data_IF_065567025668
#
_entry.id   IF_065567025668
#
_cell.length_a   1.000
_cell.length_b   1.000
_cell.length_c   1.000
_cell.angle_alpha   90.00
_cell.angle_beta   90.00
_cell.angle_gamma   90.00
#
_symmetry.space_group_name_H-M   'P 1'
#
loop_
_entity.id
_entity.type
_entity.pdbx_description
1 polymer ?
#
# COMPACT_ATOMS: atom_id res chain seq x y z
N UNK A 1 -10.26 -11.64 25.12
CA UNK A 1 -10.74 -11.50 26.07
C UNK A 1 -12.39 -10.87 25.34
N UNK A 2 -12.83 -11.02 25.87
CA UNK A 2 -14.74 -10.00 25.40
C UNK A 2 -15.35 -9.36 26.08
N UNK A 3 -16.24 -8.23 25.45
CA UNK A 3 -16.47 -6.95 26.11
C UNK A 3 -18.22 -7.37 25.48
N UNK A 4 -18.79 -6.85 26.96
CA UNK A 4 -20.61 -6.30 26.62
C UNK A 4 -20.47 -5.11 26.09
N UNK A 5 -21.51 -5.15 25.36
CA UNK A 5 -21.77 -4.04 24.73
C UNK A 5 -22.48 -2.51 25.28
N UNK A 6 -23.08 -2.96 26.42
CA UNK A 6 -24.27 -2.65 27.36
C UNK A 6 -23.92 -2.39 28.37
N UNK A 7 -23.41 -3.18 29.12
CA UNK A 7 -22.46 -2.86 30.86
C UNK A 7 -21.09 -2.56 31.19
N UNK A 8 -20.42 -2.50 29.48
CA UNK A 8 -19.03 -2.34 29.17
C UNK A 8 -17.93 -3.00 30.25
N UNK A 9 -18.56 -4.33 31.17
CA UNK A 9 -17.74 -5.09 31.39
C UNK A 9 -16.96 -6.46 30.55
N UNK A 10 -15.95 -6.37 30.79
CA UNK A 10 -14.73 -7.49 30.30
C UNK A 10 -15.11 -8.94 30.64
N UNK A 11 -15.30 -10.15 29.86
CA UNK A 11 -15.43 -11.35 30.74
C UNK A 11 -14.35 -12.70 29.63
N UNK A 12 -14.28 -13.61 30.08
CA UNK A 12 -12.98 -14.76 29.49
C UNK A 12 -13.66 -14.86 27.79
N UNK A 13 -12.91 -15.52 27.13
CA UNK A 13 -13.28 -15.55 25.88
C UNK A 13 -14.58 -16.90 25.67
N UNK A 14 -14.04 -17.85 26.76
CA UNK A 14 -15.28 -18.61 26.75
C UNK A 14 -16.85 -18.11 26.70
N UNK A 15 -16.92 -16.97 27.23
CA UNK A 15 -18.00 -16.66 27.55
C UNK A 15 -19.08 -16.10 26.24
N UNK A 16 -19.98 -16.37 26.34
CA UNK A 16 -21.06 -15.97 25.25
C UNK A 16 -22.26 -14.94 25.23
N UNK A 17 -22.38 -14.59 26.57
CA UNK A 17 -23.29 -14.05 26.73
C UNK A 17 -22.80 -13.24 28.48
N UNK A 18 -23.20 -11.68 28.26
CA UNK A 18 -23.23 -11.12 29.60
C UNK A 18 -23.89 -11.70 30.66
N UNK A 19 -23.84 -12.02 31.50
CA UNK A 19 -24.27 -12.55 33.16
C UNK A 19 -24.92 -11.58 34.01
N UNK A 20 -25.02 -10.24 33.32
CA UNK A 20 -26.08 -9.36 33.77
C UNK A 20 -27.17 -8.70 32.92
N UNK A 21 -26.44 -8.68 31.56
CA UNK A 21 -27.42 -8.39 30.87
C UNK A 21 -27.85 -8.75 29.54
N UNK A 22 -27.48 -10.09 29.35
CA UNK A 22 -27.63 -11.17 28.76
C UNK A 22 -27.45 -10.99 27.12
N UNK A 23 -26.76 -9.59 26.89
CA UNK A 23 -26.09 -9.02 25.69
C UNK A 23 -24.92 -10.02 24.83
N UNK A 24 -25.04 -10.49 23.77
CA UNK A 24 -23.75 -10.92 23.56
C UNK A 24 -22.95 -10.38 23.49
N UNK A 25 -21.19 -11.00 23.51
CA UNK A 25 -20.62 -10.45 23.95
C UNK A 25 -19.73 -10.54 22.66
N UNK A 26 -18.91 -9.27 22.34
CA UNK A 26 -18.48 -8.46 21.39
C UNK A 26 -16.78 -9.81 21.61
N UNK A 27 -16.19 -9.99 21.38
CA UNK A 27 -14.63 -10.24 21.29
C UNK A 27 -13.88 -8.67 21.24
N UNK A 28 -13.16 -8.50 22.24
CA UNK A 28 -12.12 -7.54 21.68
C UNK A 28 -11.72 -7.63 20.86
N UNK A 29 -11.71 -7.11 20.13
CA UNK A 29 -10.30 -6.96 19.44
C UNK A 29 -9.20 -6.21 20.06
N UNK A 30 -8.53 -7.25 20.35
CA UNK A 30 -7.50 -7.54 21.13
C UNK A 30 -6.44 -7.24 19.58
N UNK A 31 -5.91 -6.21 19.45
CA UNK A 31 -5.27 -5.70 18.33
C UNK A 31 -4.53 -7.09 17.27
N UNK A 32 -5.79 -7.28 16.71
CA UNK A 32 -5.51 -8.66 15.58
C UNK A 32 -3.73 -8.51 15.22
N UNK A 33 -3.34 -9.76 15.81
CA UNK A 33 -2.15 -9.83 15.37
C UNK A 33 -1.85 -10.02 13.79
N UNK A 34 -2.31 -8.99 12.81
CA UNK A 34 -1.60 -8.79 11.72
C UNK A 34 -0.42 -8.43 12.39
N UNK A 35 0.66 -9.39 11.84
CA UNK A 35 2.05 -8.97 12.14
C UNK A 35 2.34 -7.71 11.61
N UNK A 36 2.84 -6.72 11.59
CA UNK A 36 3.15 -5.57 11.04
C UNK A 36 4.04 -5.87 10.27
N UNK A 37 3.36 -6.61 8.88
CA UNK A 37 4.30 -7.08 7.72
C UNK A 37 5.30 -6.17 7.44
N UNK A 38 5.02 -4.32 7.23
CA UNK A 38 6.10 -3.35 7.20
C UNK A 38 6.72 -3.63 8.12
N UNK A 39 6.82 -3.07 9.39
CA UNK A 39 7.26 -2.88 10.04
C UNK A 39 8.31 -4.43 10.07
N UNK A 40 8.21 -5.69 9.98
CA UNK A 40 9.01 -6.70 10.10
C UNK A 40 9.87 -6.76 8.91
N UNK A 41 10.04 -6.24 7.43
CA UNK A 41 10.53 -6.31 6.27
C UNK A 41 11.74 -4.54 6.28
N UNK A 42 10.66 -3.51 6.46
CA UNK A 42 11.16 -2.33 6.08
C UNK A 42 11.14 -1.69 7.20
N UNK A 43 12.40 -0.76 7.25
CA UNK A 43 12.45 0.25 8.70
C UNK A 43 12.01 1.59 7.34
N UNK A 44 11.13 2.19 7.86
CA UNK A 44 10.38 3.81 7.34
C UNK A 44 11.19 4.69 7.78
N UNK A 45 11.71 5.38 6.49
CA UNK A 45 12.22 6.93 6.72
C UNK A 45 11.70 8.07 6.16
N UNK A 46 12.66 8.66 5.52
CA UNK A 46 11.52 10.18 5.23
C UNK A 46 10.21 9.73 4.08
N UNK A 47 9.39 10.88 4.49
CA UNK A 47 7.84 10.87 3.92
C UNK A 47 8.46 11.61 2.44
N UNK A 48 8.71 10.79 1.17
CA UNK A 48 9.18 11.02 0.46
C UNK A 48 7.53 11.86 -0.62
N UNK A 49 6.15 11.80 -0.58
CA UNK A 49 5.02 12.13 -0.89
C UNK A 49 3.51 11.56 -0.28
N UNK A 50 2.89 11.68 -0.97
CA UNK A 50 1.12 11.59 -0.83
C UNK A 50 0.51 12.16 -1.49
N UNK A 51 -1.21 11.03 -1.62
CA UNK A 51 -1.89 11.65 -2.50
C UNK A 51 -2.84 11.14 -1.69
N UNK A 52 -4.35 11.15 -1.86
CA UNK A 52 -5.57 11.36 -1.21
C UNK A 52 -5.81 9.28 -0.87
N UNK A 53 -4.50 8.96 -1.84
CA UNK A 53 -4.93 7.26 -1.42
C UNK A 53 -4.05 6.69 -0.26
N UNK A 54 -2.77 7.63 -0.01
CA UNK A 54 -1.69 7.69 1.24
C UNK A 54 -0.95 8.20 0.95
N UNK A 55 0.63 6.97 1.61
CA UNK A 55 1.76 8.08 2.18
C UNK A 55 2.44 7.54 1.10
N UNK A 56 3.39 8.18 0.80
CA UNK A 56 4.90 7.47 0.24
C UNK A 56 6.18 7.92 1.01
N UNK A 57 6.83 6.74 1.56
CA UNK A 57 8.14 6.71 2.45
C UNK A 57 9.13 5.85 1.92
N UNK A 58 10.31 7.01 1.60
CA UNK A 58 11.54 6.08 1.57
C UNK A 58 11.97 4.97 2.70
N UNK A 59 12.13 3.78 2.48
CA UNK A 59 12.64 2.91 3.79
C UNK A 59 13.44 2.62 3.28
N UNK A 60 13.98 1.37 4.34
CA UNK A 60 14.97 0.48 4.23
C UNK A 60 15.19 -0.96 4.22
N UNK A 61 15.14 -1.68 3.41
CA UNK A 61 14.87 -3.28 3.48
C UNK A 61 15.76 -4.18 4.62
N UNK A 62 15.22 -4.20 5.53
CA UNK A 62 15.99 -5.17 6.46
C UNK A 62 16.65 -6.58 6.09
N UNK A 63 16.11 -6.66 5.44
CA UNK A 63 16.44 -8.55 4.79
C UNK A 63 17.80 -8.41 3.56
N UNK A 64 17.43 -7.52 2.58
CA UNK A 64 18.37 -6.92 1.78
C UNK A 64 19.28 -6.08 1.04
N UNK A 65 19.25 -5.26 2.79
CA UNK A 65 19.88 -3.76 2.41
C UNK A 65 19.55 -2.53 1.85
N UNK A 66 19.28 -2.65 0.65
CA UNK A 66 18.40 -2.35 -0.42
C UNK A 66 17.60 -0.78 0.35
N UNK A 67 17.46 0.20 -0.67
CA UNK A 67 16.56 0.81 -0.11
C UNK A 67 15.09 1.18 -1.06
N UNK A 68 13.77 0.93 -0.53
CA UNK A 68 12.97 1.12 -1.21
C UNK A 68 11.78 2.23 -1.66
N UNK A 69 10.94 2.61 -2.15
CA UNK A 69 9.50 3.41 -2.09
C UNK A 69 8.72 2.65 -1.64
N UNK A 70 8.41 3.32 -0.25
CA UNK A 70 7.18 2.46 0.14
C UNK A 70 5.70 3.15 -0.03
N UNK A 71 4.72 2.65 -0.27
CA UNK A 71 3.12 3.74 -0.82
C UNK A 71 2.40 2.64 0.44
N UNK A 72 1.84 3.37 1.72
CA UNK A 72 0.86 2.67 2.31
C UNK A 72 -0.38 3.32 1.93
N UNK A 73 -1.09 2.31 1.63
CA UNK A 73 -2.64 2.81 1.26
C UNK A 73 -3.83 2.53 2.29
N UNK A 74 -4.22 3.77 2.95
CA UNK A 74 -5.12 3.97 3.58
C UNK A 74 -6.45 3.05 4.00
N UNK A 75 -6.54 2.20 4.94
CA UNK A 75 -7.90 1.30 5.04
C UNK A 75 -9.09 1.67 4.21
N UNK A 76 -9.51 2.94 4.83
CA UNK A 76 -10.53 3.63 3.96
C UNK A 76 -10.38 3.97 2.12
N UNK A 77 -9.71 3.48 1.59
CA UNK A 77 -9.48 3.39 0.33
C UNK A 77 -9.93 1.82 0.29
N UNK A 78 -9.14 1.03 0.68
CA UNK A 78 -9.36 -0.10 0.70
C UNK A 78 -10.32 -0.79 1.06
N UNK A 79 -11.20 -0.29 1.78
CA UNK A 79 -12.52 -1.05 2.67
C UNK A 79 -13.79 -0.19 1.51
N UNK A 80 -13.25 0.42 0.21
CA UNK A 80 -14.47 0.59 -1.00
C UNK A 80 -14.73 -0.59 -1.71
N UNK A 81 -15.68 -1.12 -2.44
CA UNK A 81 -16.49 -2.13 -3.17
C UNK A 81 -15.27 -2.77 -4.62
N UNK A 82 -15.06 -3.61 -3.91
CA UNK A 82 -14.21 -4.53 -4.75
C UNK A 82 -12.51 -3.82 -5.28
N UNK A 83 -12.40 -2.57 -4.32
CA UNK A 83 -10.81 -1.95 -4.49
C UNK A 83 -9.92 -3.30 -3.46
N UNK A 84 -10.02 -3.36 -2.90
CA UNK A 84 -9.10 -4.52 -2.17
C UNK A 84 -9.16 -5.71 -2.92
N UNK A 85 -10.01 -6.32 -3.68
CA UNK A 85 -9.83 -7.35 -3.95
C UNK A 85 -8.93 -7.29 -5.52
N UNK A 86 -9.36 -5.91 -6.48
CA UNK A 86 -8.69 -5.17 -7.59
C UNK A 86 -6.96 -5.57 -7.24
N UNK A 87 -6.72 -4.59 -6.18
CA UNK A 87 -5.46 -4.04 -5.49
C UNK A 87 -4.33 -5.63 -5.20
N UNK A 88 -5.42 -6.31 -4.60
CA UNK A 88 -4.39 -8.10 -3.85
C UNK A 88 -4.32 -8.03 -5.39
N UNK A 89 -4.74 -8.49 -6.81
CA UNK A 89 -5.04 -9.24 -7.90
C UNK A 89 -3.98 -8.73 -8.35
N UNK A 90 -4.00 -7.09 -8.77
CA UNK A 90 -3.06 -6.54 -9.61
C UNK A 90 -1.94 -6.77 -9.25
N UNK A 91 -1.53 -6.50 -7.68
CA UNK A 91 -0.20 -6.26 -7.15
C UNK A 91 0.68 -7.84 -6.83
N UNK A 92 -0.24 -8.99 -7.18
CA UNK A 92 0.20 -10.09 -7.47
C UNK A 92 0.61 -10.26 -8.60
N UNK A 93 0.26 -9.42 -9.82
CA UNK A 93 0.46 -9.30 -11.96
C UNK A 93 1.46 -8.78 -11.73
N UNK A 94 1.61 -7.13 -11.50
CA UNK A 94 2.45 -6.48 -11.40
C UNK A 94 3.92 -7.02 -10.88
N UNK A 95 4.34 -7.53 -10.01
CA UNK A 95 5.16 -8.56 -9.19
C UNK A 95 5.99 -9.21 -10.54
N UNK A 96 5.37 -9.59 -10.96
CA UNK A 96 5.65 -10.00 -12.33
C UNK A 96 6.19 -9.48 -13.56
N UNK A 97 5.69 -7.98 -13.81
CA UNK A 97 6.50 -7.35 -14.52
C UNK A 97 7.56 -7.18 -14.42
N UNK A 98 8.56 -7.38 -15.54
CA UNK A 98 10.10 -6.89 -16.06
C UNK A 98 9.90 -6.08 -16.97
N UNK A 99 10.10 -4.69 -16.17
CA UNK A 99 10.19 -3.30 -17.44
C UNK A 99 10.99 -2.61 -17.05
N UNK A 100 12.03 -1.77 -18.49
CA UNK A 100 12.98 -0.80 -18.02
C UNK A 100 12.00 0.83 -17.57
N UNK A 101 10.63 0.51 -18.14
CA UNK A 101 9.53 1.41 -18.11
C UNK A 101 8.75 1.66 -16.71
N UNK A 102 8.73 0.85 -16.20
CA UNK A 102 7.75 0.21 -14.90
C UNK A 102 8.29 0.38 -13.74
N UNK A 103 8.49 1.25 -12.78
CA UNK A 103 9.39 0.82 -10.97
C UNK A 103 9.02 -0.78 -11.02
N UNK A 104 10.02 -1.68 -10.48
CA UNK A 104 10.02 -2.97 -9.96
C UNK A 104 9.11 -2.71 -8.53
N UNK A 105 7.72 -3.44 -8.77
CA UNK A 105 7.32 -3.72 -7.41
C UNK A 105 8.19 -5.04 -6.71
N UNK A 106 8.74 -4.63 -5.39
CA UNK A 106 9.44 -5.89 -4.61
C UNK A 106 8.57 -6.72 -4.07
N UNK A 107 7.58 -6.13 -3.54
CA UNK A 107 6.38 -6.95 -2.48
C UNK A 107 5.26 -6.24 -1.99
N UNK A 108 4.22 -6.81 -1.47
CA UNK A 108 3.29 -6.49 -1.23
C UNK A 108 2.67 -6.56 0.52
N UNK A 109 1.99 -5.80 0.88
CA UNK A 109 1.72 -6.85 2.23
C UNK A 109 0.35 -6.12 3.18
N UNK A 110 -0.30 -6.35 4.15
CA UNK A 110 -0.74 -5.88 5.16
C UNK A 110 -0.19 -5.07 6.36
N UNK A 111 -0.98 -4.09 6.98
CA UNK A 111 -0.26 -3.57 8.55
C UNK A 111 -1.61 -3.25 9.05
N UNK A 112 -2.20 -3.78 9.77
CA UNK A 112 -3.43 -3.85 10.42
C UNK A 112 -4.79 -3.92 8.95
N UNK A 113 -5.52 -2.77 9.00
CA UNK A 113 -6.27 -2.56 7.64
C UNK A 113 -5.87 -1.68 6.61
N UNK A 114 -4.52 -1.46 6.60
CA UNK A 114 -3.76 -0.67 5.55
C UNK A 114 -3.30 -1.61 4.71
N UNK A 115 -2.94 -1.74 3.37
CA UNK A 115 -2.43 -2.10 2.78
C UNK A 115 -1.14 -1.50 2.22
N UNK A 116 -0.01 -1.71 2.10
CA UNK A 116 1.18 -1.49 1.29
C UNK A 116 1.75 -2.23 0.27
N UNK A 117 2.85 -1.30 -0.66
CA UNK A 117 2.74 -1.82 -1.44
C UNK A 117 4.86 -1.24 -1.60
N UNK A 118 5.63 -1.97 -1.70
CA UNK A 118 7.73 -1.55 -1.48
C UNK A 118 8.02 -1.93 -3.34
N UNK A 119 8.17 -0.72 -3.85
CA UNK A 119 8.86 -0.71 -5.24
C UNK A 119 10.72 -0.40 -4.92
N UNK A 120 11.19 -0.39 -6.26
CA UNK A 120 12.51 0.00 -6.12
C UNK A 120 12.23 1.73 -5.41
N UNK A 121 13.56 1.74 -5.36
CA UNK A 121 13.82 3.79 -5.27
C UNK A 121 14.63 3.63 -6.20
N UNK A 122 13.95 4.79 -6.74
CA UNK A 122 14.75 5.43 -8.17
C UNK A 122 15.57 6.57 -7.95
N UNK A 123 16.89 6.34 -6.85
CA UNK A 123 17.42 7.72 -6.84
C UNK A 123 17.89 8.62 -7.61
N UNK A 124 17.97 10.17 -7.01
CA UNK A 124 18.21 11.08 -8.10
C UNK A 124 16.96 11.34 -9.13
N UNK A 125 15.92 10.79 -9.25
CA UNK A 125 15.09 10.99 -9.82
C UNK A 125 13.92 11.95 -9.33
N UNK A 126 13.70 12.53 -10.97
CA UNK A 126 12.68 13.95 -10.27
C UNK A 126 11.81 13.31 -11.30
N UNK A 127 10.67 13.75 -10.54
CA UNK A 127 8.96 14.05 -11.30
C UNK A 127 8.86 14.96 -12.46
N UNK A 128 8.00 14.16 -13.75
CA UNK A 128 7.65 15.16 -14.80
C UNK A 128 7.36 16.39 -13.99
N UNK A 129 5.97 16.43 -12.98
CA UNK A 129 5.88 17.50 -12.64
C UNK A 129 6.45 18.75 -11.75
N UNK A 130 7.51 18.08 -11.05
CA UNK A 130 9.01 18.78 -10.93
C UNK A 130 9.62 19.48 -11.74
N UNK A 131 9.95 18.25 -12.94
CA UNK A 131 10.57 18.77 -13.99
C UNK A 131 10.20 20.10 -14.54
N UNK A 132 8.57 19.80 -15.12
CA UNK A 132 7.66 20.98 -15.69
C UNK A 132 7.53 22.03 -14.49
N UNK A 133 8.01 22.09 -13.30
CA UNK A 133 7.35 23.43 -12.22
C UNK A 133 8.82 23.76 -12.54
N UNK A 134 10.06 23.27 -12.55
CA UNK A 134 11.19 23.77 -12.33
C UNK A 134 12.03 25.08 -13.87
N UNK A 135 11.40 24.02 -15.05
CA UNK A 135 11.62 24.24 -16.20
C UNK A 135 10.17 24.85 -17.27
N UNK A 136 9.66 25.01 -16.95
CA UNK A 136 8.62 25.58 -18.11
C UNK A 136 7.78 24.22 -18.67
N UNK A 137 7.87 24.28 -19.81
CA UNK A 137 5.88 23.18 -20.54
C UNK A 137 7.75 22.75 -20.98
N UNK A 138 7.46 21.58 -21.41
CA UNK A 138 8.22 20.46 -22.35
C UNK A 138 7.79 20.33 -23.62
N UNK A 139 9.19 20.71 -24.38
CA UNK A 139 9.55 20.53 -26.04
C UNK A 139 8.41 19.59 -26.44
N UNK A 140 7.99 19.73 -27.20
CA UNK A 140 6.90 18.81 -27.94
C UNK A 140 7.25 17.15 -28.43
N UNK A 141 8.64 17.51 -29.07
CA UNK A 141 9.51 16.36 -29.51
C UNK A 141 10.00 15.43 -27.99
N UNK A 142 10.05 16.07 -27.18
CA UNK A 142 10.46 15.52 -25.56
C UNK A 142 9.32 14.88 -25.18
N UNK A 143 8.16 15.85 -25.04
CA UNK A 143 6.74 15.19 -24.96
C UNK A 143 6.54 14.10 -25.31
N UNK A 144 6.50 14.13 -26.61
CA UNK A 144 6.03 12.49 -27.73
C UNK A 144 6.79 11.47 -27.12
N UNK A 145 8.05 11.63 -26.91
CA UNK A 145 9.10 10.60 -26.50
C UNK A 145 8.44 10.03 -25.07
N UNK A 146 8.04 11.16 -24.31
CA UNK A 146 7.79 10.84 -23.03
C UNK A 146 6.42 9.99 -23.14
N UNK A 147 5.66 9.77 -24.22
CA UNK A 147 3.74 9.43 -24.72
C UNK A 147 4.48 8.29 -24.93
N UNK A 148 5.49 8.12 -25.64
CA UNK A 148 5.47 6.94 -26.54
C UNK A 148 5.99 5.77 -25.19
N UNK A 149 6.99 6.00 -24.52
CA UNK A 149 7.59 5.16 -23.18
C UNK A 149 6.28 5.07 -22.06
N UNK A 150 6.17 6.13 -22.06
CA UNK A 150 4.28 5.66 -20.69
C UNK A 150 3.57 4.91 -21.44
N UNK A 151 3.51 5.07 -22.97
CA UNK A 151 2.44 4.26 -23.79
C UNK A 151 3.08 2.72 -23.62
N UNK A 152 4.32 2.60 -23.87
CA UNK A 152 4.98 0.50 -23.99
C UNK A 152 4.58 0.54 -22.15
N UNK A 153 4.98 0.83 -21.02
CA UNK A 153 4.79 0.98 -19.75
C UNK A 153 3.27 0.63 -19.40
N UNK A 154 2.47 1.22 -20.45
CA UNK A 154 1.10 0.68 -20.12
C UNK A 154 0.52 -0.46 -20.46
N UNK A 155 1.29 -0.58 -21.86
CA UNK A 155 0.65 -1.98 -22.70
C UNK A 155 1.49 -2.90 -22.20
N UNK A 156 2.65 -2.68 -21.54
CA UNK A 156 3.21 -4.80 -21.20
C UNK A 156 2.90 -4.67 -19.25
N UNK A 157 2.25 -3.74 -18.76
CA UNK A 157 0.86 -3.80 -17.82
C UNK A 157 -0.54 -3.99 -18.02
N UNK A 158 -0.42 -4.01 -18.78
CA UNK A 158 -2.18 -4.62 -19.23
C UNK A 158 -1.51 -6.28 -19.43
N UNK A 159 -0.50 -6.28 -20.50
CA UNK A 159 -0.62 -7.73 -21.26
C UNK A 159 -0.31 -8.59 -19.63
N UNK A 160 -0.27 -7.80 -18.42
CA UNK A 160 -0.30 -8.67 -17.13
C UNK A 160 -1.74 -8.72 -16.22
N UNK A 161 -2.43 -8.06 -16.77
CA UNK A 161 -3.86 -7.83 -16.19
C UNK A 161 -3.92 -7.04 -15.36
N UNK A 162 -3.14 -5.47 -15.56
CA UNK A 162 -3.10 -4.49 -14.57
C UNK A 162 -3.97 -3.47 -15.83
N UNK A 163 -4.60 -2.79 -15.15
CA UNK A 163 -4.85 -1.68 -16.19
C UNK A 163 -5.29 -0.19 -14.84
#
# INVERSE_FOLDING_TARGET
>A
MKLCPKCLKHFSDDANFCPVDAARLTPLEGEGGATDSLAARFELGDKLGGSRTGTVHKAKDKQGGGVAAVKIVAASVVALPGVAQRLERELKHIERVASPSVAKVLTSGKRGDDTWVATEFLEGAQTLAEAISARGPIPLEQAAHLIEVIGEALIEAAQVGVV
#
